data_IF_761325393278
#
_entry.id   IF_761325393278
#
_cell.length_a   1.000
_cell.length_b   1.000
_cell.length_c   1.000
_cell.angle_alpha   90.00
_cell.angle_beta   90.00
_cell.angle_gamma   90.00
#
_symmetry.space_group_name_H-M   'P 1'
#
loop_
_entity.id
_entity.type
_entity.pdbx_description
1 polymer ?
#
# COMPACT_ATOMS: atom_id res chain seq x y z
N UNK A 1 14.81 20.53 -14.06
CA UNK A 1 14.60 19.66 -12.92
C UNK A 1 13.11 18.85 -13.42
N UNK A 2 13.23 17.82 -13.58
CA UNK A 2 11.61 16.75 -13.54
C UNK A 2 12.18 16.10 -12.72
N UNK A 3 11.29 16.58 -11.46
CA UNK A 3 11.70 15.30 -10.17
C UNK A 3 10.33 15.27 -9.76
N UNK A 4 10.17 14.29 -9.10
CA UNK A 4 8.86 13.62 -8.40
C UNK A 4 8.13 12.60 -8.13
N UNK A 5 7.49 12.20 -7.61
CA UNK A 5 7.00 10.82 -7.47
C UNK A 5 5.95 10.38 -8.71
N UNK A 6 5.79 8.96 -8.71
CA UNK A 6 5.14 8.61 -10.05
C UNK A 6 3.67 7.66 -9.47
N UNK A 7 4.02 7.63 -7.62
CA UNK A 7 2.76 7.20 -6.91
C UNK A 7 3.15 7.27 -5.92
N UNK A 8 2.27 7.78 -4.62
CA UNK A 8 2.55 7.52 -3.22
C UNK A 8 1.06 6.33 -2.41
N UNK A 9 1.52 5.72 -1.67
CA UNK A 9 0.41 5.47 -0.76
C UNK A 9 0.45 6.48 0.73
N UNK A 10 -0.41 6.91 1.36
CA UNK A 10 -0.80 7.72 1.38
C UNK A 10 -1.85 7.80 2.53
N UNK A 11 -1.89 8.06 4.15
CA UNK A 11 -3.19 8.37 4.29
C UNK A 11 -4.02 9.76 4.67
N UNK A 12 -5.33 9.63 4.04
CA UNK A 12 -6.10 10.80 4.05
C UNK A 12 -6.35 11.77 5.51
N UNK A 13 -6.49 10.59 6.51
CA UNK A 13 -6.63 10.95 7.74
C UNK A 13 -5.89 10.00 8.92
N UNK A 14 -5.87 11.04 9.59
CA UNK A 14 -5.57 10.42 11.36
C UNK A 14 -5.18 9.06 11.56
N UNK A 15 -3.94 8.72 11.77
CA UNK A 15 -4.36 6.85 12.41
C UNK A 15 -2.94 6.58 12.75
N UNK A 16 -2.67 5.76 13.95
CA UNK A 16 -1.37 5.21 14.93
C UNK A 16 -0.98 4.68 13.81
N UNK A 17 0.75 4.81 14.44
CA UNK A 17 1.83 3.79 13.60
C UNK A 17 1.20 2.39 13.81
N UNK A 18 1.01 2.18 14.68
CA UNK A 18 0.77 0.84 15.22
C UNK A 18 -0.36 0.31 14.85
N UNK A 19 -1.08 1.08 14.09
CA UNK A 19 -2.57 1.07 13.09
C UNK A 19 -2.19 0.70 12.02
N UNK A 20 -1.32 1.43 11.01
CA UNK A 20 -0.64 1.52 9.80
C UNK A 20 0.52 0.26 9.76
N UNK A 21 0.99 -0.25 10.75
CA UNK A 21 2.53 -1.43 10.65
C UNK A 21 1.83 -2.70 10.02
N UNK A 22 0.44 -2.87 10.39
CA UNK A 22 0.13 -3.86 9.88
C UNK A 22 -0.62 -4.20 8.37
N UNK A 23 -0.74 -3.11 7.61
CA UNK A 23 -1.06 -2.87 6.42
C UNK A 23 0.00 -2.97 5.73
N UNK A 24 1.21 -1.85 6.08
CA UNK A 24 2.41 -1.63 5.75
C UNK A 24 3.53 -3.17 5.57
N UNK A 25 3.11 -3.85 6.47
CA UNK A 25 3.75 -5.10 6.11
C UNK A 25 3.37 -6.31 5.30
N UNK A 26 1.94 -6.18 5.19
CA UNK A 26 1.74 -6.73 4.02
C UNK A 26 1.51 -6.32 2.34
N UNK A 27 1.05 -4.84 2.49
CA UNK A 27 1.74 -4.42 0.75
C UNK A 27 3.17 -4.13 0.72
N UNK A 28 4.66 -4.06 1.92
CA UNK A 28 5.79 -4.77 1.13
C UNK A 28 6.11 -5.99 1.00
N UNK A 29 5.58 -6.66 1.26
CA UNK A 29 5.48 -8.27 1.15
C UNK A 29 5.33 -8.62 0.06
N UNK A 30 3.87 -8.40 -0.32
CA UNK A 30 3.32 -8.23 -2.09
C UNK A 30 3.86 -7.87 -2.77
N UNK A 31 4.34 -6.71 -2.50
CA UNK A 31 5.10 -5.85 -3.63
C UNK A 31 6.69 -6.29 -3.45
N UNK A 32 7.64 -6.28 -2.79
CA UNK A 32 8.62 -7.19 -2.70
C UNK A 32 9.00 -8.72 -3.37
N UNK A 33 8.27 -9.53 -2.93
CA UNK A 33 8.10 -11.04 -2.87
C UNK A 33 7.14 -11.24 -4.42
N UNK A 34 6.39 -10.46 -5.09
CA UNK A 34 6.64 -10.65 -6.61
C UNK A 34 4.84 -11.81 -6.81
N UNK A 35 4.25 -11.19 -5.62
CA UNK A 35 3.25 -11.73 -4.99
C UNK A 35 2.00 -10.96 -5.75
N UNK A 36 2.14 -9.16 -5.87
CA UNK A 36 1.32 -8.64 -6.63
C UNK A 36 2.10 -7.93 -7.79
N UNK A 37 1.02 -8.08 -8.97
CA UNK A 37 1.67 -6.95 -10.54
C UNK A 37 1.58 -5.74 -10.38
N UNK A 38 1.01 -5.02 -9.47
CA UNK A 38 0.87 -4.00 -9.68
C UNK A 38 0.66 -2.98 -7.81
N UNK A 39 1.05 -1.85 -7.82
CA UNK A 39 0.71 -1.18 -6.73
C UNK A 39 -1.07 -0.96 -6.19
N UNK A 40 -1.44 -1.17 -7.07
CA UNK A 40 -3.12 -1.25 -6.60
C UNK A 40 -3.15 -2.59 -5.92
N UNK A 41 -2.70 -3.21 -6.66
CA UNK A 41 -3.54 -5.19 -6.40
C UNK A 41 -2.38 -5.44 -5.41
N UNK A 42 -1.28 -4.76 -4.90
CA UNK A 42 -0.47 -4.80 -3.07
C UNK A 42 -1.10 -4.51 -2.20
N UNK A 43 -1.78 -2.82 -2.56
CA UNK A 43 -2.48 -2.12 -1.67
C UNK A 43 -3.67 -2.75 -1.20
N UNK A 44 -4.38 -3.38 -2.27
CA UNK A 44 -5.74 -3.89 -2.18
C UNK A 44 -5.84 -5.27 -1.48
N UNK A 45 -4.58 -5.74 -1.21
CA UNK A 45 -4.25 -6.93 -0.73
C UNK A 45 -4.32 -6.69 0.78
N UNK A 46 -3.43 -6.06 0.87
CA UNK A 46 -3.56 -5.44 2.60
C UNK A 46 -4.98 -4.96 3.55
N UNK A 47 -5.80 -4.05 2.18
CA UNK A 47 -6.74 -3.97 2.60
C UNK A 47 -7.59 -5.09 3.39
N UNK A 48 -7.93 -5.93 1.89
CA UNK A 48 -8.49 -7.42 2.36
C UNK A 48 -8.37 -8.09 3.37
N UNK A 49 -7.16 -8.58 4.04
CA UNK A 49 -6.88 -9.02 5.11
C UNK A 49 -6.47 -8.11 6.50
N UNK A 50 -6.88 -6.91 6.15
CA UNK A 50 -7.06 -6.11 7.09
C UNK A 50 -8.37 -5.85 7.75
N UNK A 51 -9.09 -6.13 7.22
CA UNK A 51 -10.89 -5.66 6.48
C UNK A 51 -11.69 -6.25 8.26
N UNK A 52 -11.37 -7.46 8.48
CA UNK A 52 -11.94 -8.83 9.69
C UNK A 52 -11.66 -7.73 10.78
N UNK A 53 -10.26 -6.58 10.84
CA UNK A 53 -9.58 -6.23 12.15
C UNK A 53 -10.04 -5.21 12.53
N UNK A 54 -11.39 -4.90 13.40
CA UNK A 54 -11.71 -3.73 13.97
C UNK A 54 -11.10 -2.23 14.27
N UNK A 55 -9.46 -3.10 14.60
CA UNK A 55 -8.38 -1.86 15.29
C UNK A 55 -7.98 -1.34 13.51
N UNK A 56 -7.95 -1.66 12.96
CA UNK A 56 -7.39 -1.40 11.52
C UNK A 56 -8.50 -0.28 10.87
N UNK A 57 -9.57 -0.37 10.74
CA UNK A 57 -11.14 0.49 9.99
C UNK A 57 -10.42 1.56 9.71
N UNK A 58 -10.31 2.45 10.05
CA UNK A 58 -9.76 3.62 10.10
C UNK A 58 -8.47 3.80 8.68
N UNK A 59 -7.17 2.82 9.08
CA UNK A 59 -6.38 3.19 7.95
C UNK A 59 -6.62 2.28 6.86
N UNK A 60 -7.66 1.45 6.48
CA UNK A 60 -7.94 0.53 5.53
C UNK A 60 -8.67 1.43 4.17
N UNK A 61 -9.24 2.65 5.19
CA UNK A 61 -10.81 3.57 4.77
C UNK A 61 -9.52 4.77 4.43
N UNK A 62 -8.86 4.82 4.78
CA UNK A 62 -8.00 6.52 4.90
C UNK A 62 -6.51 6.21 3.99
N UNK A 63 -6.21 5.14 3.73
CA UNK A 63 -4.82 4.75 3.27
C UNK A 63 -5.19 5.07 1.57
N UNK A 64 -5.02 5.56 0.59
CA UNK A 64 -5.27 5.69 -0.67
C UNK A 64 -3.73 5.56 -1.03
N UNK A 65 -3.58 5.08 -2.39
CA UNK A 65 -2.89 5.28 -3.87
C UNK A 65 -2.77 6.26 -4.50
N UNK A 66 -1.95 7.31 -4.57
CA UNK A 66 -1.83 8.87 -5.46
C UNK A 66 -1.23 8.36 -6.56
N UNK A 67 -1.25 8.07 -8.01
CA UNK A 67 -0.91 7.83 -8.96
C UNK A 67 -1.24 6.86 -9.71
N UNK A 68 -0.83 6.15 -10.76
CA UNK A 68 -1.47 5.16 -11.96
C UNK A 68 -1.35 3.46 -10.58
N UNK A 69 -2.56 2.95 -10.08
CA UNK A 69 -3.02 2.03 -9.49
C UNK A 69 -2.17 0.55 -10.74
N UNK A 70 -2.25 0.57 -12.00
CA UNK A 70 -1.45 -0.13 -12.53
C UNK A 70 -0.10 -0.26 -12.75
N UNK A 71 0.50 0.40 -11.78
CA UNK A 71 1.51 0.94 -12.21
C UNK A 71 2.48 -0.26 -11.65
N UNK A 72 3.52 -1.12 -12.06
CA UNK A 72 4.20 -2.50 -12.20
C UNK A 72 5.38 -1.83 -11.60
N UNK A 73 5.99 -2.75 -10.46
CA UNK A 73 7.20 -1.61 -9.71
C UNK A 73 8.16 -3.10 -10.60
N UNK A 74 9.06 -2.06 -11.02
CA UNK A 74 10.35 -2.63 -11.64
C UNK A 74 11.13 -3.13 -10.54
N UNK A 75 11.40 -4.39 -10.14
CA UNK A 75 12.79 -4.78 -8.95
C UNK A 75 13.48 -4.84 -9.79
N UNK A 76 15.09 -4.34 -9.24
CA UNK A 76 16.08 -3.97 -9.86
C UNK A 76 16.37 -5.58 -10.64
N UNK A 77 17.11 -5.61 -11.71
CA UNK A 77 17.48 -6.97 -11.74
C UNK A 77 18.95 -7.40 -11.16
N UNK A 78 18.60 -8.15 -10.33
CA UNK A 78 20.30 -9.06 -10.40
C UNK A 78 21.03 -8.89 -11.10
#
# INVERSE_FOLDING_TARGET
>A
DNGGIVAAVAPSGRSLTTQQQPIADVFFSELLDNEAATLGEALMTAKVEGAGNNFLHDVIHTFNLLGDPALRFQHPAN
#
